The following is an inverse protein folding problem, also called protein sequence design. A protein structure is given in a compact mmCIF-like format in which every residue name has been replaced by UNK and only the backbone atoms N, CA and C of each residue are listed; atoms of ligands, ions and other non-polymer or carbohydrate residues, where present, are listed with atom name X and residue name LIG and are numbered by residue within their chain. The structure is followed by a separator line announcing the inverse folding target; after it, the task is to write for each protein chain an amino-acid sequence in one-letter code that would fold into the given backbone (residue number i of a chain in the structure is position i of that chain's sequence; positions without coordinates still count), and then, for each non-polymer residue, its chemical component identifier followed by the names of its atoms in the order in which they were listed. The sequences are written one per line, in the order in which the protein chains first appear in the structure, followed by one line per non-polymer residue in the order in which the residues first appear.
data_IF_327902780700
#
_entry.id   IF_327902780700
#
_cell.length_a   1.000
_cell.length_b   1.000
_cell.length_c   1.000
_cell.angle_alpha   90.00
_cell.angle_beta   90.00
_cell.angle_gamma   90.00
#
_symmetry.space_group_name_H-M   'P 1'
#
loop_
_entity.id
_entity.type
_entity.pdbx_description
1 polymer ?
#
# COMPACT_ATOMS: atom_id res chain seq x y z
N UNK A 1 -5.23 3.97 76.68
CA UNK A 1 -4.00 4.21 77.69
C UNK A 1 -2.88 4.80 76.32
N UNK A 2 -2.86 6.17 76.12
CA UNK A 2 -2.04 7.04 75.93
C UNK A 2 -1.32 6.95 74.40
N UNK A 3 -1.64 7.03 73.29
CA UNK A 3 -0.84 8.45 72.49
C UNK A 3 0.61 8.50 73.05
N UNK A 4 1.42 8.88 71.97
CA UNK A 4 2.50 9.93 71.55
C UNK A 4 2.82 9.57 70.21
N UNK A 5 2.73 10.30 69.48
CA UNK A 5 3.16 11.87 68.74
C UNK A 5 4.13 12.11 68.54
N UNK A 6 4.46 12.04 66.94
CA UNK A 6 5.74 12.42 66.54
C UNK A 6 5.55 12.31 65.02
N UNK A 7 4.81 12.96 64.24
CA UNK A 7 4.73 14.32 63.90
C UNK A 7 6.01 14.81 63.18
N UNK A 8 5.91 14.79 62.05
CA UNK A 8 6.83 15.77 60.98
C UNK A 8 6.33 15.97 59.64
N UNK A 9 5.91 17.23 59.39
CA UNK A 9 6.03 17.74 58.04
C UNK A 9 4.71 17.29 57.24
N UNK A 10 3.34 17.83 57.00
CA UNK A 10 2.89 19.22 56.85
C UNK A 10 3.57 19.31 55.09
N UNK A 11 2.58 18.98 54.36
CA UNK A 11 2.31 19.88 53.45
C UNK A 11 1.02 19.71 52.62
N UNK A 12 0.29 19.82 52.99
CA UNK A 12 -1.33 20.19 52.30
C UNK A 12 -0.74 21.60 51.23
N UNK A 13 -1.28 21.48 49.65
CA UNK A 13 -0.53 22.55 48.76
C UNK A 13 -1.83 21.81 47.55
N UNK A 14 -2.70 22.12 46.78
CA UNK A 14 -3.51 21.92 46.04
C UNK A 14 -3.45 21.06 44.92
N UNK A 15 -4.54 20.36 44.29
CA UNK A 15 -4.74 19.77 43.12
C UNK A 15 -4.41 21.13 42.32
N UNK A 16 -3.28 20.57 41.18
CA UNK A 16 -2.75 20.87 39.77
C UNK A 16 -3.30 20.13 39.05
N UNK A 17 -4.42 20.03 38.17
CA UNK A 17 -4.84 19.39 37.21
C UNK A 17 -3.39 18.83 36.53
N UNK A 18 -3.73 17.71 36.25
CA UNK A 18 -2.81 17.01 35.21
C UNK A 18 -3.70 16.43 34.07
N UNK A 19 -4.53 17.13 33.21
CA UNK A 19 -5.63 15.97 32.35
C UNK A 19 -4.69 14.88 32.08
N UNK A 20 -4.58 14.09 32.52
CA UNK A 20 -4.41 12.90 32.12
C UNK A 20 -5.18 12.36 30.53
N UNK A 21 -5.27 13.50 29.53
CA UNK A 21 -5.63 13.44 28.30
C UNK A 21 -4.60 12.13 27.50
N UNK A 22 -4.90 10.82 26.84
CA UNK A 22 -4.78 9.88 26.85
C UNK A 22 -4.90 10.56 25.11
N UNK A 23 -3.92 10.98 24.91
CA UNK A 23 -3.93 12.05 23.22
C UNK A 23 -4.39 10.50 22.28
N UNK A 24 -5.30 10.64 21.89
CA UNK A 24 -5.76 10.19 20.28
C UNK A 24 -4.38 10.07 19.20
N UNK A 25 -4.38 8.54 19.22
CA UNK A 25 -3.15 8.36 17.96
C UNK A 25 -2.94 9.25 17.02
N UNK A 26 -4.09 10.02 16.75
CA UNK A 26 -4.83 10.94 15.79
C UNK A 26 -3.74 12.26 15.62
N UNK A 27 -3.56 12.65 16.90
CA UNK A 27 -2.54 13.55 16.94
C UNK A 27 -0.93 13.82 17.47
N UNK A 28 -0.41 12.30 16.88
CA UNK A 28 0.82 12.09 16.93
C UNK A 28 1.61 12.22 15.55
N UNK A 29 0.81 12.33 14.41
CA UNK A 29 1.26 12.80 13.47
C UNK A 29 1.40 14.14 12.89
N UNK A 30 3.03 14.54 12.82
CA UNK A 30 2.56 16.17 12.35
C UNK A 30 2.12 16.66 10.93
N UNK A 31 1.05 17.16 11.33
CA UNK A 31 0.46 17.95 10.46
C UNK A 31 0.59 19.68 10.26
N UNK A 32 1.68 19.52 9.73
CA UNK A 32 2.33 20.66 8.97
C UNK A 32 1.61 21.29 8.10
N UNK A 33 0.66 22.05 7.68
CA UNK A 33 -0.45 22.03 6.63
C UNK A 33 0.53 21.53 5.49
N UNK A 34 0.72 20.55 4.84
CA UNK A 34 1.34 20.84 3.59
C UNK A 34 0.36 20.99 2.66
N UNK A 35 0.71 21.78 1.71
CA UNK A 35 -0.30 22.19 0.84
C UNK A 35 0.06 21.18 -0.33
N UNK A 36 -1.49 20.34 -0.78
CA UNK A 36 -1.32 19.09 -1.19
C UNK A 36 -1.63 19.93 -2.72
N UNK A 37 -0.71 19.51 -3.70
CA UNK A 37 -0.83 19.99 -5.31
C UNK A 37 -1.67 19.48 -5.32
N UNK A 38 -2.66 20.72 -6.16
CA UNK A 38 -4.01 20.37 -7.46
C UNK A 38 -5.00 19.70 -6.04
N UNK A 39 -5.17 20.46 -5.07
CA UNK A 39 -6.16 19.89 -3.91
C UNK A 39 -8.00 20.10 -4.73
N UNK A 40 -8.67 19.27 -4.45
CA UNK A 40 -9.80 18.90 -5.31
C UNK A 40 -9.56 19.14 -6.62
N UNK A 41 -8.48 18.70 -6.97
CA UNK A 41 -8.52 18.67 -8.95
C UNK A 41 -8.67 17.12 -9.19
N UNK A 42 -9.43 16.83 -9.76
CA UNK A 42 -9.13 15.50 -10.25
C UNK A 42 -8.53 15.14 -11.17
N UNK A 43 -7.69 13.87 -10.69
CA UNK A 43 -6.53 13.45 -11.58
C UNK A 43 -6.87 13.23 -13.14
N UNK A 44 -5.82 13.80 -13.91
CA UNK A 44 -6.35 13.61 -15.68
C UNK A 44 -6.52 12.59 -15.92
N UNK A 45 -5.43 11.58 -15.52
CA UNK A 45 -5.38 9.79 -15.60
C UNK A 45 -5.63 9.36 -14.47
N UNK A 46 -6.75 8.35 -14.51
CA UNK A 46 -7.22 7.11 -13.71
C UNK A 46 -6.60 5.92 -14.28
N UNK A 47 -6.10 5.29 -12.84
CA UNK A 47 -5.10 4.06 -13.20
C UNK A 47 -5.75 2.95 -12.41
N UNK A 48 -6.23 1.81 -13.21
CA UNK A 48 -7.05 0.71 -12.78
C UNK A 48 -6.18 -0.32 -12.98
N UNK A 49 -5.98 -0.83 -12.07
CA UNK A 49 -5.38 -2.53 -11.73
C UNK A 49 -6.28 -3.82 -11.94
N UNK A 50 -5.72 -4.81 -12.75
CA UNK A 50 -6.56 -6.38 -12.91
C UNK A 50 -5.87 -7.44 -12.26
N UNK A 51 -6.01 -7.69 -11.05
CA UNK A 51 -4.77 -9.61 -10.81
C UNK A 51 -5.75 -10.50 -11.46
N UNK A 52 -5.37 -11.31 -11.90
CA UNK A 52 -5.59 -12.71 -11.54
C UNK A 52 -4.87 -13.70 -11.03
N UNK A 53 -5.16 -14.78 -10.24
CA UNK A 53 -4.52 -15.73 -10.10
C UNK A 53 -5.51 -17.36 -10.44
N UNK A 54 -4.76 -18.27 -10.70
CA UNK A 54 -5.22 -19.34 -10.48
C UNK A 54 -4.22 -20.74 -9.58
N UNK A 55 -4.27 -21.29 -8.26
CA UNK A 55 -4.16 -22.00 -7.75
C UNK A 55 -3.14 -21.59 -6.99
N UNK A 56 -3.10 -20.47 -6.56
CA UNK A 56 -1.95 -20.02 -6.21
C UNK A 56 -2.18 -18.97 -5.53
N UNK A 57 -1.71 -18.62 -3.99
CA UNK A 57 -1.74 -16.84 -3.27
C UNK A 57 -0.77 -16.00 -4.01
N UNK A 58 -1.13 -15.13 -4.38
CA UNK A 58 -0.58 -13.79 -5.15
C UNK A 58 -1.08 -12.23 -4.41
N UNK A 59 0.12 -11.73 -4.66
CA UNK A 59 -0.28 -9.99 -3.89
C UNK A 59 0.81 -9.41 -4.89
N UNK A 60 -0.52 -8.13 -5.19
CA UNK A 60 -0.04 -7.24 -5.75
C UNK A 60 0.37 -5.92 -5.11
N UNK A 61 1.50 -5.18 -5.37
CA UNK A 61 2.41 -4.33 -4.68
C UNK A 61 2.55 -2.99 -5.93
N UNK A 62 2.65 -1.97 -5.37
CA UNK A 62 2.93 -0.70 -5.81
C UNK A 62 3.64 0.10 -5.12
N UNK A 63 5.13 0.45 -5.23
CA UNK A 63 5.89 1.31 -4.53
C UNK A 63 6.10 0.77 -2.98
N UNK A 64 6.45 -0.41 -3.30
CA UNK A 64 6.26 -1.71 -1.87
C UNK A 64 4.95 -1.58 -1.09
N UNK A 65 4.40 -1.21 -1.23
CA UNK A 65 2.93 -1.24 -0.80
C UNK A 65 2.15 -2.13 -1.04
N UNK A 66 1.36 -3.23 -0.33
CA UNK A 66 0.61 -4.26 -0.62
C UNK A 66 -0.51 -3.68 -0.71
N UNK A 67 -1.90 -3.49 -1.98
CA UNK A 67 -2.89 -3.11 -2.51
C UNK A 67 -3.86 -4.44 -2.19
N UNK A 68 -3.86 -5.84 -2.59
CA UNK A 68 -4.52 -6.60 -3.30
C UNK A 68 -3.95 -8.31 -3.09
N UNK A 69 -4.49 -9.06 -2.10
CA UNK A 69 -3.78 -10.09 -2.31
C UNK A 69 -5.37 -10.94 -2.12
N UNK A 70 -5.24 -12.62 -2.31
CA UNK A 70 -5.84 -13.66 -2.17
C UNK A 70 -6.06 -14.65 -1.02
N UNK A 71 -5.28 -13.89 0.49
CA UNK A 71 -5.45 -14.91 1.26
C UNK A 71 -6.32 -15.78 2.06
N UNK A 72 -7.75 -15.14 1.60
CA UNK A 72 -8.92 -15.38 2.09
C UNK A 72 -9.21 -16.52 1.40
N UNK A 73 -8.70 -16.26 -0.10
CA UNK A 73 -9.94 -17.71 -1.11
C UNK A 73 -8.93 -19.18 -0.74
N UNK A 74 -9.95 -19.95 -0.72
CA UNK A 74 -9.63 -21.31 -0.39
C UNK A 74 -9.01 -22.03 -1.37
N UNK A 75 -8.86 -21.91 -2.66
CA UNK A 75 -8.15 -22.46 -4.00
C UNK A 75 -7.30 -21.69 -4.70
N UNK A 76 -6.95 -20.49 -3.66
CA UNK A 76 -6.05 -19.42 -4.28
C UNK A 76 -6.59 -19.04 -6.05
N UNK A 77 -7.47 -19.41 -6.09
CA UNK A 77 -8.46 -18.67 -7.70
C UNK A 77 -9.01 -17.73 -7.37
N UNK A 78 -8.66 -16.48 -8.32
CA UNK A 78 -9.23 -15.48 -7.72
C UNK A 78 -9.26 -14.35 -9.11
N UNK A 79 -10.33 -13.39 -9.24
CA UNK A 79 -9.64 -12.07 -9.77
C UNK A 79 -10.77 -11.01 -9.74
N UNK A 80 -9.45 -9.84 -9.08
CA UNK A 80 -10.31 -8.61 -8.97
C UNK A 80 -9.66 -7.47 -9.34
N UNK A 81 -10.00 -6.29 -9.19
CA UNK A 81 -9.15 -5.14 -9.77
C UNK A 81 -9.54 -3.97 -8.96
N UNK A 82 -8.88 -2.73 -8.70
CA UNK A 82 -8.86 -1.96 -7.95
C UNK A 82 -8.43 -0.71 -8.78
N UNK A 83 -8.47 0.55 -7.59
CA UNK A 83 -7.75 1.78 -8.33
C UNK A 83 -6.33 2.78 -7.37
N UNK A 84 -5.26 1.95 -8.42
CA UNK A 84 -3.96 2.61 -7.48
C UNK A 84 -3.43 3.70 -7.61
N UNK A 85 -4.24 4.90 -8.36
CA UNK A 85 -3.96 5.89 -8.41
C UNK A 85 -3.13 7.15 -7.49
N UNK A 86 -4.03 7.09 -6.37
CA UNK A 86 -3.26 7.42 -5.41
C UNK A 86 -2.30 7.52 -5.03
N UNK A 87 -1.67 6.40 -5.09
CA UNK A 87 -0.63 5.59 -4.87
C UNK A 87 0.67 5.68 -5.76
N UNK A 88 0.39 6.33 -6.95
CA UNK A 88 1.45 6.64 -7.77
C UNK A 88 1.86 7.99 -7.46
N UNK A 89 3.23 7.88 -7.49
CA UNK A 89 4.23 9.16 -7.82
C UNK A 89 4.65 9.58 -9.04
N UNK A 90 4.75 10.94 -9.92
CA UNK A 90 5.11 10.99 -10.37
C UNK A 90 6.39 11.09 -10.77
N UNK A 91 6.68 9.97 -11.92
CA UNK A 91 8.00 9.45 -12.38
C UNK A 91 8.17 8.23 -12.12
N UNK A 92 8.90 7.39 -11.95
CA UNK A 92 9.25 5.92 -11.59
C UNK A 92 8.44 5.08 -10.25
N UNK A 93 7.57 4.63 -10.96
CA UNK A 93 6.44 3.49 -9.87
C UNK A 93 7.22 2.40 -9.77
N UNK A 94 7.29 1.32 -8.86
CA UNK A 94 7.88 -0.01 -8.59
C UNK A 94 6.09 -0.73 -8.79
N UNK A 95 6.36 -2.14 -9.73
CA UNK A 95 4.82 -2.75 -9.70
C UNK A 95 5.75 -3.87 -9.34
N UNK A 96 5.22 -4.75 -8.65
CA UNK A 96 5.49 -6.28 -7.97
C UNK A 96 4.39 -7.14 -7.79
N UNK A 97 4.68 -8.09 -8.49
CA UNK A 97 3.70 -9.36 -7.89
C UNK A 97 4.60 -10.63 -6.61
N UNK A 98 4.14 -10.73 -5.87
CA UNK A 98 4.58 -11.87 -4.91
C UNK A 98 3.78 -13.34 -5.24
N UNK A 99 4.09 -14.42 -5.42
CA UNK A 99 3.22 -15.65 -5.00
C UNK A 99 3.92 -16.94 -4.09
N UNK A 100 2.80 -17.45 -3.78
CA UNK A 100 3.19 -18.53 -2.77
C UNK A 100 1.76 -19.74 -2.82
N UNK A 101 2.68 -20.68 -2.34
CA UNK A 101 1.58 -22.04 -2.72
C UNK A 101 0.60 -22.13 -2.03
N UNK A 102 -0.48 -22.92 -2.26
CA UNK A 102 -2.00 -22.72 -1.13
C UNK A 102 -1.31 -23.47 -0.55
N UNK A 103 -0.33 -24.74 -0.43
CA UNK A 103 -0.76 -25.42 0.87
C UNK A 103 0.30 -24.88 1.94
N UNK A 104 0.58 -23.40 1.78
CA UNK A 104 2.25 -22.90 2.49
C UNK A 104 1.72 -22.82 4.13
N UNK A 105 0.43 -22.91 4.12
CA UNK A 105 -0.35 -22.97 5.69
C UNK A 105 -0.37 -24.34 6.26
N UNK A 106 -0.54 -25.37 5.38
CA UNK A 106 0.36 -26.84 5.70
C UNK A 106 1.23 -27.44 5.39
N UNK A 107 2.36 -25.76 5.42
CA UNK A 107 4.05 -26.63 5.24
C UNK A 107 4.16 -27.50 4.05
N UNK A 108 3.57 -27.03 2.97
CA UNK A 108 3.18 -27.52 1.53
C UNK A 108 3.74 -26.09 0.15
N UNK A 109 5.39 -25.91 0.53
CA UNK A 109 5.91 -25.23 -0.31
C UNK A 109 6.18 -25.45 -1.72
N UNK A 110 5.29 -26.77 -2.29
CA UNK A 110 5.26 -27.01 -4.03
C UNK A 110 4.39 -26.07 -4.57
N UNK A 111 4.96 -25.45 -5.74
CA UNK A 111 4.69 -25.02 -6.91
C UNK A 111 4.23 -25.88 -7.98
N UNK A 112 2.59 -25.69 -8.38
CA UNK A 112 2.04 -26.82 -9.47
C UNK A 112 2.49 -25.96 -11.16
N UNK A 113 2.67 -26.77 -11.94
CA UNK A 113 3.03 -25.87 -13.11
C UNK A 113 1.69 -25.58 -13.66
N UNK A 114 0.30 -25.43 -13.16
CA UNK A 114 -0.77 -24.53 -13.80
C UNK A 114 -0.96 -23.56 -12.86
N UNK A 115 0.19 -23.33 -11.47
CA UNK A 115 0.07 -21.83 -11.13
C UNK A 115 0.40 -20.84 -11.55
N UNK A 116 -0.11 -19.45 -12.15
CA UNK A 116 -0.15 -18.39 -12.79
C UNK A 116 -0.77 -17.18 -11.54
N UNK A 117 0.04 -16.27 -11.82
CA UNK A 117 -0.34 -14.80 -11.30
C UNK A 117 -0.20 -14.00 -12.36
N UNK A 118 -1.24 -13.18 -12.53
CA UNK A 118 -1.09 -12.09 -13.63
C UNK A 118 -1.69 -10.71 -12.85
N UNK A 119 -1.03 -9.37 -13.43
CA UNK A 119 -1.01 -7.77 -12.78
C UNK A 119 -0.89 -7.25 -14.12
N UNK A 120 -1.74 -6.43 -14.39
CA UNK A 120 -2.36 -5.58 -15.48
C UNK A 120 -2.67 -3.95 -15.02
N UNK A 121 -1.71 -3.28 -15.29
CA UNK A 121 -2.15 -1.73 -14.71
C UNK A 121 -2.65 -0.86 -15.94
N UNK A 122 -3.36 -0.29 -16.30
CA UNK A 122 -4.41 0.41 -17.30
C UNK A 122 -4.73 1.90 -17.02
N UNK A 123 -4.05 2.62 -18.37
CA UNK A 123 -4.24 3.92 -17.85
C UNK A 123 -5.82 4.37 -18.53
N UNK A 124 -6.96 4.93 -17.72
CA UNK A 124 -7.98 5.61 -18.33
C UNK A 124 -7.60 7.02 -18.72
N UNK A 125 -7.69 7.26 -19.77
CA UNK A 125 -7.77 9.03 -20.04
C UNK A 125 -8.61 9.66 -20.18
N UNK A 126 -8.66 10.96 -20.52
CA UNK A 126 -9.45 11.73 -20.43
C UNK A 126 -10.44 11.46 -21.61
N UNK A 127 -9.76 11.12 -23.28
CA UNK A 127 -10.35 11.00 -24.38
C UNK A 127 -11.16 9.63 -24.30
N UNK A 128 -11.18 9.25 -23.33
CA UNK A 128 -12.20 7.27 -23.19
C UNK A 128 -11.20 6.32 -23.89
N UNK A 129 -9.64 6.90 -24.22
CA UNK A 129 -8.89 5.82 -24.18
C UNK A 129 -8.42 4.79 -23.26
N UNK A 130 -8.59 3.92 -23.22
CA UNK A 130 -7.76 2.65 -22.34
C UNK A 130 -6.57 2.29 -22.43
N UNK A 131 -5.55 2.09 -22.08
CA UNK A 131 -4.26 1.80 -22.45
C UNK A 131 -3.63 0.81 -21.79
N UNK A 132 -3.04 -0.37 -21.54
CA UNK A 132 -2.19 -0.85 -20.92
C UNK A 132 -0.56 -0.26 -20.48
N UNK A 133 -0.61 -0.01 -19.39
CA UNK A 133 0.78 0.66 -18.72
C UNK A 133 1.65 0.15 -18.64
N UNK A 134 1.39 -1.23 -17.80
CA UNK A 134 2.57 -1.70 -17.13
C UNK A 134 1.76 -3.72 -17.21
N UNK A 135 2.04 -4.48 -17.26
CA UNK A 135 1.93 -6.03 -17.12
C UNK A 135 2.96 -6.85 -16.18
N UNK A 136 2.83 -7.58 -15.52
CA UNK A 136 3.43 -9.02 -14.70
C UNK A 136 2.80 -9.94 -14.78
N UNK A 137 3.36 -11.04 -15.30
CA UNK A 137 2.65 -12.58 -15.48
C UNK A 137 3.86 -13.48 -14.50
N UNK A 138 3.38 -14.03 -13.52
CA UNK A 138 4.37 -15.07 -13.04
C UNK A 138 3.62 -16.62 -13.74
N UNK A 139 4.55 -17.26 -13.92
CA UNK A 139 4.26 -18.76 -14.46
C UNK A 139 4.84 -19.57 -13.45
N UNK A 140 4.88 -21.57 -13.46
CA UNK A 140 6.02 -21.58 -12.72
C UNK A 140 6.55 -22.56 -13.75
N UNK A 141 7.80 -22.23 -13.73
CA UNK A 141 9.14 -23.17 -14.45
C UNK A 141 9.38 -24.46 -13.65
N UNK A 142 10.13 -25.39 -13.91
CA UNK A 142 11.12 -26.37 -13.25
C UNK A 142 10.21 -26.22 -11.68
N UNK A 143 9.04 -26.14 -11.43
CA UNK A 143 8.54 -26.06 -9.86
C UNK A 143 8.91 -24.88 -9.07
N UNK A 144 9.39 -23.58 -9.71
CA UNK A 144 9.83 -22.24 -9.52
C UNK A 144 9.10 -21.20 -10.17
N UNK A 145 8.41 -20.02 -9.50
CA UNK A 145 8.20 -19.05 -10.09
C UNK A 145 8.96 -18.54 -11.14
N UNK A 146 8.64 -17.79 -12.09
CA UNK A 146 9.54 -17.03 -13.22
C UNK A 146 8.25 -16.00 -14.13
N UNK A 147 8.69 -14.65 -13.65
CA UNK A 147 8.30 -13.72 -13.90
C UNK A 147 8.51 -13.64 -15.70
N UNK A 148 7.45 -13.84 -16.81
CA UNK A 148 7.38 -13.68 -18.26
C UNK A 148 7.07 -12.77 -18.89
N UNK A 149 6.85 -11.77 -18.43
CA UNK A 149 6.26 -10.76 -19.11
C UNK A 149 6.46 -8.99 -18.16
N UNK A 150 7.00 -8.54 -19.12
CA UNK A 150 7.03 -7.09 -18.19
C UNK A 150 6.89 -5.71 -19.82
N UNK A 151 5.28 -5.14 -20.05
CA UNK A 151 5.56 -4.05 -20.75
C UNK A 151 6.10 -2.64 -20.00
N UNK A 152 7.02 -1.83 -20.51
CA UNK A 152 7.36 -0.77 -20.19
C UNK A 152 6.53 0.35 -20.39
N UNK A 153 6.61 1.14 -19.81
CA UNK A 153 5.54 2.79 -19.95
C UNK A 153 5.50 3.31 -21.54
N UNK A 154 5.26 3.69 -22.45
CA UNK A 154 5.75 4.30 -23.15
C UNK A 154 6.04 5.65 -22.72
N UNK A 155 6.82 6.47 -23.67
CA UNK A 155 7.90 7.67 -23.38
C UNK A 155 6.14 9.02 -23.64
N UNK A 156 5.53 9.06 -24.11
CA UNK A 156 4.35 9.96 -24.10
C UNK A 156 4.09 9.82 -23.07
N UNK A 157 3.48 8.91 -22.56
CA UNK A 157 2.35 9.56 -21.43
C UNK A 157 3.43 9.43 -20.20
N UNK A 158 4.65 9.40 -19.96
CA UNK A 158 5.70 9.78 -18.45
C UNK A 158 5.28 10.97 -18.35
N UNK A 159 5.08 11.69 -16.68
CA UNK A 159 4.62 13.03 -16.31
C UNK A 159 6.08 13.52 -16.24
N UNK A 160 5.95 14.57 -17.21
CA UNK A 160 7.61 15.75 -16.72
C UNK A 160 7.62 15.68 -15.27
N UNK A 161 9.23 15.63 -15.04
CA UNK A 161 9.63 15.79 -13.84
C UNK A 161 9.71 17.14 -13.23
N UNK A 162 8.44 17.64 -13.23
CA UNK A 162 8.68 19.12 -12.82
C UNK A 162 8.88 19.48 -11.49
N UNK A 163 10.06 19.95 -11.43
CA UNK A 163 10.57 20.39 -9.90
C UNK A 163 9.64 20.05 -8.50
N UNK A 164 9.65 18.48 -8.06
CA UNK A 164 9.11 17.79 -6.76
C UNK A 164 10.04 18.71 -5.68
N UNK A 165 10.82 19.47 -5.66
CA UNK A 165 10.88 20.35 -4.58
C UNK A 165 10.19 20.82 -3.84
N UNK A 166 9.30 20.61 -3.02
CA UNK A 166 7.77 21.53 -2.44
C UNK A 166 8.75 22.49 -2.03
N UNK A 167 8.17 23.64 -2.21
CA UNK A 167 8.02 25.24 -1.83
C UNK A 167 7.65 25.00 -0.63
N UNK A 168 9.16 24.92 0.28
CA UNK A 168 9.23 25.55 2.08
C UNK A 168 9.10 26.71 1.97
N UNK A 169 7.66 26.91 2.33
CA UNK A 169 7.07 28.42 3.03
C UNK A 169 7.62 28.12 4.64
N UNK A 170 8.56 28.72 4.87
CA UNK A 170 8.77 29.31 5.76
C UNK A 170 8.78 30.62 6.34
#
# INVERSE_FOLDING_TARGET
MKVYLLAACIALLTACSGDNELMSIREQVSTVDMSIENEGQKPEVIYTTNIRAQTVYCFGLFNEMQMLDNLKTRTGTFSSGFNPTAYLQPGENTLELVVAPIGVYEDDYTYHGDNQCEMTLYGAFPNGEKEEMSSLHITIEEGKPNAKAAKTYPANHRTPLVDVDGLIKG
#
